data_IF_024060920599
#
_entry.id   IF_024060920599
#
_cell.length_a   1.000
_cell.length_b   1.000
_cell.length_c   1.000
_cell.angle_alpha   90.00
_cell.angle_beta   90.00
_cell.angle_gamma   90.00
#
_symmetry.space_group_name_H-M   'P 1'
#
loop_
_entity.id
_entity.type
_entity.pdbx_description
1 polymer ?
#
# COMPACT_ATOMS: atom_id res chain seq x y z
N UNK A 1 29.92 -6.09 1.89
CA UNK A 1 29.67 -4.70 2.89
C UNK A 1 29.57 -3.34 2.59
N UNK A 2 30.40 -2.55 2.22
CA UNK A 2 30.66 -1.44 1.66
C UNK A 2 29.99 -0.97 0.45
N UNK A 3 29.46 -1.67 -0.72
CA UNK A 3 28.74 -1.46 -1.69
C UNK A 3 27.32 -1.42 -1.11
N UNK A 4 27.09 -2.31 -0.39
CA UNK A 4 25.03 -2.46 -0.14
C UNK A 4 25.11 -0.93 0.84
N UNK A 5 26.09 -0.47 1.67
CA UNK A 5 25.99 1.02 2.29
C UNK A 5 25.92 1.65 1.84
N UNK A 6 26.97 1.82 0.84
CA UNK A 6 26.96 2.97 -0.15
C UNK A 6 25.49 3.02 -0.81
N UNK A 7 24.80 1.55 -1.47
CA UNK A 7 23.69 1.45 -2.18
C UNK A 7 22.45 2.14 -1.44
N UNK A 8 22.67 1.74 0.12
CA UNK A 8 21.46 1.93 0.96
C UNK A 8 21.04 3.43 1.61
N UNK A 9 22.70 4.04 1.98
CA UNK A 9 22.69 5.56 1.73
C UNK A 9 22.04 6.17 0.97
N UNK A 10 22.31 6.00 -0.45
CA UNK A 10 21.69 6.52 -1.72
C UNK A 10 20.59 6.31 -2.12
N UNK A 11 19.64 5.49 -1.31
CA UNK A 11 18.59 5.24 -1.59
C UNK A 11 17.50 5.82 -0.66
N UNK A 12 17.97 6.12 0.69
CA UNK A 12 17.61 6.45 1.82
C UNK A 12 17.41 8.03 1.52
N UNK A 13 16.83 8.82 2.49
CA UNK A 13 16.64 10.62 2.77
C UNK A 13 17.83 10.80 3.31
N UNK A 14 18.46 11.91 2.66
CA UNK A 14 19.53 12.19 3.30
C UNK A 14 19.60 12.94 4.82
N UNK A 15 18.22 13.34 5.30
CA UNK A 15 18.19 13.66 6.81
C UNK A 15 17.25 12.32 7.32
N UNK A 16 17.83 11.67 7.91
CA UNK A 16 17.19 10.06 8.53
C UNK A 16 15.74 10.75 9.36
N UNK A 17 15.72 11.92 9.84
CA UNK A 17 14.45 12.12 10.57
C UNK A 17 13.18 12.35 9.68
N UNK A 18 13.55 12.20 8.41
CA UNK A 18 12.48 11.93 7.50
C UNK A 18 11.83 10.51 7.15
N UNK A 19 12.92 9.71 7.63
CA UNK A 19 12.71 8.22 7.70
C UNK A 19 11.69 8.19 8.76
N UNK A 20 11.59 8.47 10.03
CA UNK A 20 11.35 8.92 10.97
C UNK A 20 10.01 9.26 10.98
N UNK A 21 9.90 10.39 10.34
CA UNK A 21 8.44 11.27 9.88
C UNK A 21 7.34 10.26 9.13
N UNK A 22 8.13 9.33 8.16
CA UNK A 22 7.69 8.44 7.36
C UNK A 22 6.99 7.49 8.06
N UNK A 23 7.74 6.66 8.81
CA UNK A 23 6.90 5.65 9.92
C UNK A 23 5.68 6.40 10.92
N UNK A 24 6.41 7.42 11.00
CA UNK A 24 4.93 7.93 12.20
C UNK A 24 3.60 8.05 10.88
N UNK A 25 4.24 8.63 9.68
CA UNK A 25 2.88 8.65 8.25
C UNK A 25 2.04 7.11 8.68
N UNK A 26 3.05 6.30 8.14
CA UNK A 26 2.83 4.53 8.09
C UNK A 26 1.77 4.45 9.17
N UNK A 27 2.50 4.85 10.13
CA UNK A 27 1.45 4.20 11.81
C UNK A 27 -0.10 4.61 11.61
N UNK A 28 -0.05 5.91 11.49
CA UNK A 28 -1.07 6.76 11.18
C UNK A 28 -1.98 6.27 9.80
N UNK A 29 -1.16 5.59 9.06
CA UNK A 29 -2.31 5.17 7.82
C UNK A 29 -2.81 3.45 8.21
N UNK A 30 -1.77 2.99 8.79
CA UNK A 30 -2.30 1.84 8.80
C UNK A 30 -3.15 1.54 10.32
N UNK A 31 -3.22 2.06 11.21
CA UNK A 31 -3.66 2.48 12.31
C UNK A 31 -5.42 2.11 12.12
N UNK A 32 -6.18 2.73 11.07
CA UNK A 32 -7.20 2.62 10.59
C UNK A 32 -7.51 1.07 10.17
N UNK A 33 -7.07 0.52 9.99
CA UNK A 33 -7.12 -1.41 9.90
C UNK A 33 -6.96 -1.96 10.55
N UNK A 34 -6.54 -1.70 11.92
CA UNK A 34 -5.93 -2.11 13.02
C UNK A 34 -7.10 -2.11 14.03
N UNK A 35 -7.44 -2.99 15.09
CA UNK A 35 -8.06 -2.96 16.02
C UNK A 35 -7.98 -1.90 17.38
N UNK A 36 -8.66 -1.14 17.63
CA UNK A 36 -8.87 -0.04 18.47
C UNK A 36 -8.73 -0.50 19.86
N UNK A 37 -10.03 -1.15 19.95
CA UNK A 37 -10.22 -2.01 21.54
C UNK A 37 -10.13 -3.76 21.14
N UNK A 38 -10.53 -3.89 22.45
CA UNK A 38 -9.95 -5.08 23.14
C UNK A 38 -10.79 -5.97 22.50
N UNK A 39 -10.63 -7.28 22.07
CA UNK A 39 -11.14 -8.63 21.83
C UNK A 39 -12.23 -9.10 22.62
N UNK A 40 -12.45 -8.93 23.92
CA UNK A 40 -12.96 -9.71 24.49
C UNK A 40 -14.04 -8.72 24.86
N UNK A 41 -15.70 -9.67 24.85
CA UNK A 41 -16.70 -9.40 25.47
C UNK A 41 -17.31 -7.51 24.88
N UNK A 42 -17.29 -6.82 24.59
CA UNK A 42 -17.49 -5.36 24.66
C UNK A 42 -18.40 -5.51 23.53
N UNK A 43 -19.60 -4.96 23.63
CA UNK A 43 -20.37 -3.98 21.88
C UNK A 43 -19.50 -2.83 21.60
N UNK A 44 -19.54 -3.31 20.41
CA UNK A 44 -18.64 -2.52 19.63
C UNK A 44 -19.61 -1.46 18.76
N UNK A 45 -19.35 0.09 19.28
CA UNK A 45 -20.30 0.83 18.30
C UNK A 45 -19.37 0.78 16.82
N UNK A 46 -19.90 0.20 15.86
CA UNK A 46 -19.16 0.04 14.73
C UNK A 46 -19.02 1.52 13.88
N UNK A 47 -20.07 2.19 13.76
CA UNK A 47 -20.31 3.49 13.10
C UNK A 47 -19.41 4.63 13.29
N UNK A 48 -19.38 5.03 14.82
CA UNK A 48 -18.05 6.09 15.25
C UNK A 48 -17.04 5.41 15.27
N UNK A 49 -16.25 4.06 15.54
CA UNK A 49 -15.46 3.89 15.72
C UNK A 49 -15.00 3.96 14.21
N UNK A 50 -15.58 3.49 13.41
CA UNK A 50 -15.19 3.62 11.58
C UNK A 50 -14.89 5.09 11.15
N UNK A 51 -15.51 6.52 11.81
CA UNK A 51 -15.08 7.46 11.62
C UNK A 51 -14.24 7.81 12.48
N UNK A 52 -13.79 7.47 13.80
CA UNK A 52 -12.52 7.82 14.68
C UNK A 52 -10.82 7.35 13.17
N UNK A 53 -11.73 6.06 13.14
CA UNK A 53 -10.20 4.92 11.96
C UNK A 53 -10.35 5.73 11.20
N UNK A 54 -11.06 6.68 10.25
CA UNK A 54 -10.83 7.56 9.35
C UNK A 54 -10.16 8.66 9.23
N UNK A 55 -11.01 9.23 10.28
CA UNK A 55 -9.73 10.56 10.16
C UNK A 55 -8.00 10.37 10.75
N UNK A 56 -7.55 9.05 11.71
CA UNK A 56 -6.07 8.63 11.48
C UNK A 56 -5.40 8.32 10.34
N UNK A 57 -6.42 7.82 9.33
CA UNK A 57 -6.10 7.29 8.22
C UNK A 57 -5.70 8.68 7.04
N UNK A 58 -7.22 9.50 7.19
CA UNK A 58 -7.02 10.55 6.35
C UNK A 58 -5.94 11.22 6.58
N UNK A 59 -5.25 11.28 7.78
CA UNK A 59 -4.33 12.30 8.57
C UNK A 59 -2.48 11.23 8.13
N UNK A 60 -2.73 10.13 7.67
CA UNK A 60 -1.60 9.33 7.12
C UNK A 60 -1.82 10.03 5.78
N UNK A 61 -2.57 9.69 4.98
CA UNK A 61 -2.69 10.18 3.49
C UNK A 61 -2.37 11.42 3.45
N UNK A 62 -2.76 12.36 4.10
CA UNK A 62 -2.38 13.45 4.40
C UNK A 62 -0.79 13.84 4.59
N UNK A 63 -0.26 13.23 5.56
CA UNK A 63 1.15 13.05 5.81
C UNK A 63 2.32 12.62 4.52
N UNK A 64 1.64 11.81 3.65
CA UNK A 64 1.99 11.18 2.35
C UNK A 64 2.34 12.53 1.56
N UNK A 65 1.16 12.97 1.27
CA UNK A 65 1.16 14.05 0.79
C UNK A 65 2.09 14.92 0.83
N UNK A 66 2.22 15.81 1.94
CA UNK A 66 2.78 17.09 2.48
C UNK A 66 4.51 16.32 2.54
N UNK A 67 5.05 15.31 2.28
CA UNK A 67 6.14 15.02 2.43
C UNK A 67 6.97 14.84 1.20
N UNK A 68 6.18 15.57 0.01
CA UNK A 68 6.30 15.44 -1.44
C UNK A 68 5.75 17.20 -1.94
N UNK A 69 5.03 17.62 -0.81
CA UNK A 69 4.50 18.85 -1.28
C UNK A 69 4.63 20.09 0.14
N UNK A 70 5.26 20.12 0.77
CA UNK A 70 5.20 20.93 1.62
C UNK A 70 4.53 22.21 1.90
N UNK A 71 4.59 22.68 0.71
CA UNK A 71 4.00 24.29 0.36
C UNK A 71 4.86 25.16 1.05
N UNK A 72 4.46 26.68 1.08
CA UNK A 72 5.33 27.57 2.10
C UNK A 72 5.50 27.48 3.44
N UNK A 73 4.21 27.03 4.19
CA UNK A 73 4.05 26.52 5.75
C UNK A 73 4.03 24.86 5.54
N UNK A 74 4.62 24.17 6.00
CA UNK A 74 4.98 22.49 6.18
C UNK A 74 4.01 22.28 7.13
N UNK A 75 4.91 22.96 8.49
CA UNK A 75 4.26 23.01 9.86
C UNK A 75 3.24 23.07 10.01
N UNK A 76 2.91 24.31 9.97
CA UNK A 76 1.16 24.81 9.55
C UNK A 76 0.44 23.58 9.09
N UNK A 77 0.72 23.16 7.98
CA UNK A 77 0.14 22.06 7.11
C UNK A 77 0.59 20.78 8.04
N UNK A 78 1.36 20.08 8.38
CA UNK A 78 1.36 19.35 9.44
C UNK A 78 0.31 19.28 10.55
N UNK A 79 0.29 20.13 11.15
CA UNK A 79 -0.63 20.35 12.05
C UNK A 79 -1.79 20.78 12.13
N UNK A 80 -2.57 21.09 10.95
CA UNK A 80 -3.43 20.90 10.38
C UNK A 80 -4.09 20.11 9.78
N UNK A 81 -3.71 19.47 8.99
CA UNK A 81 -4.01 18.47 8.07
C UNK A 81 -3.55 16.70 8.69
N UNK A 82 -2.28 16.58 8.91
CA UNK A 82 -2.28 15.18 10.38
C UNK A 82 -2.45 15.12 11.43
N UNK A 83 -1.64 16.14 12.45
CA UNK A 83 -1.70 16.06 13.68
C UNK A 83 -3.17 16.58 14.69
N UNK A 84 -3.77 17.29 13.73
CA UNK A 84 -5.48 17.77 14.25
C UNK A 84 -6.51 16.41 13.75
N UNK A 85 -6.31 16.23 12.98
CA UNK A 85 -7.80 14.73 12.80
C UNK A 85 -7.01 13.41 13.32
N UNK A 86 -5.18 12.87 13.40
CA UNK A 86 -5.23 12.48 14.05
C UNK A 86 -6.00 12.62 15.99
N UNK A 87 -5.34 13.49 16.17
CA UNK A 87 -5.96 13.51 17.65
C UNK A 87 -7.51 13.81 17.85
N UNK A 88 -8.09 14.42 17.20
CA UNK A 88 -9.36 13.85 17.34
C UNK A 88 -10.47 12.36 16.78
N UNK A 89 -9.52 11.98 16.05
CA UNK A 89 -9.68 10.71 15.91
C UNK A 89 -9.07 9.50 17.47
N UNK A 90 -8.16 9.57 17.53
CA UNK A 90 -7.80 9.47 18.74
C UNK A 90 -8.64 9.60 20.25
N UNK A 91 -8.85 10.72 20.12
CA UNK A 91 -9.98 11.24 21.23
C UNK A 91 -11.21 10.76 21.04
N UNK A 92 -11.83 10.63 20.12
CA UNK A 92 -13.16 10.19 19.42
C UNK A 92 -13.09 8.88 19.97
N UNK A 93 -11.91 7.87 19.59
CA UNK A 93 -11.85 6.29 20.02
C UNK A 93 -11.85 6.14 21.16
N UNK A 94 -11.05 7.02 21.97
CA UNK A 94 -10.77 6.64 23.56
C UNK A 94 -11.83 7.03 24.14
N UNK A 95 -12.51 8.39 23.98
CA UNK A 95 -14.08 8.68 24.32
C UNK A 95 -14.84 7.77 24.37
N UNK A 96 -15.10 7.13 23.23
CA UNK A 96 -16.17 6.46 23.24
C UNK A 96 -15.81 4.77 24.13
N UNK A 97 -14.24 4.65 24.26
CA UNK A 97 -13.61 3.44 24.40
C UNK A 97 -14.49 3.72 26.51
N UNK A 98 -14.05 4.89 26.78
CA UNK A 98 -14.25 5.38 28.41
C UNK A 98 -16.07 5.27 28.30
N UNK A 99 -16.96 5.24 27.80
CA UNK A 99 -18.19 5.67 27.64
C UNK A 99 -18.68 4.07 27.81
N UNK A 100 -18.07 3.71 26.60
CA UNK A 100 -19.12 2.04 26.12
C UNK A 100 -18.07 0.55 26.62
N UNK A 101 -16.70 1.07 27.30
CA UNK A 101 -15.87 0.39 27.58
C UNK A 101 -16.50 -0.08 29.13
N UNK A 102 -16.41 -1.92 29.73
CA UNK A 102 -16.65 -2.59 30.58
C UNK A 102 -15.91 -1.46 31.74
N UNK A 103 -16.64 -0.89 32.74
CA UNK A 103 -16.24 -0.75 33.94
C UNK A 103 -15.90 -1.85 34.16
N UNK A 104 -14.89 -1.31 35.56
CA UNK A 104 -14.24 -2.46 36.65
C UNK A 104 -14.97 -3.68 37.00
N UNK A 105 -15.32 -4.71 36.67
CA UNK A 105 -15.80 -5.76 36.60
C UNK A 105 -15.51 -6.37 38.78
N UNK A 106 -15.97 -4.98 38.98
CA UNK A 106 -15.88 -5.78 40.84
C UNK A 106 -17.41 -6.04 40.77
N UNK A 107 -17.75 -7.66 41.09
CA UNK A 107 -19.23 -8.08 41.21
C UNK A 107 -19.80 -7.80 42.30
N UNK A 108 -18.79 -7.27 43.25
CA UNK A 108 -19.60 -6.26 44.58
C UNK A 108 -19.94 -5.21 44.58
N UNK A 109 -19.95 -4.20 43.25
CA UNK A 109 -20.19 -3.00 43.05
C UNK A 109 -21.24 -2.79 42.10
N UNK A 110 -22.74 -3.30 42.06
CA UNK A 110 -23.58 -2.97 41.33
C UNK A 110 -24.41 -1.66 41.78
N UNK A 111 -24.08 -1.33 42.93
CA UNK A 111 -24.78 0.34 43.30
C UNK A 111 -23.86 1.56 42.87
N UNK A 112 -22.81 1.83 42.69
CA UNK A 112 -22.02 3.01 42.24
C UNK A 112 -21.46 3.40 41.48
N UNK A 113 -22.19 3.72 40.22
CA UNK A 113 -21.32 4.76 39.42
C UNK A 113 -20.05 4.81 39.60
N UNK A 114 -18.50 4.05 39.22
CA UNK A 114 -17.41 4.26 40.13
C UNK A 114 -17.11 5.55 39.07
N UNK A 115 -16.97 6.48 39.54
CA UNK A 115 -16.69 7.88 39.48
C UNK A 115 -15.43 7.66 38.47
N UNK A 116 -15.05 7.65 37.37
CA UNK A 116 -13.86 6.88 36.56
C UNK A 116 -12.30 8.03 37.18
N UNK A 117 -11.95 6.95 37.88
CA UNK A 117 -10.91 8.11 38.53
C UNK A 117 -9.93 8.22 37.49
N UNK A 118 -9.73 9.12 37.39
CA UNK A 118 -8.38 9.67 36.62
C UNK A 118 -7.10 8.45 36.73
N UNK A 119 -6.86 8.11 37.37
CA UNK A 119 -5.85 6.94 37.57
C UNK A 119 -6.61 5.57 36.58
N UNK A 120 -7.84 5.16 36.53
CA UNK A 120 -8.51 4.24 35.52
C UNK A 120 -8.58 4.40 34.53
N UNK A 121 -9.01 6.03 34.45
CA UNK A 121 -8.65 6.51 32.16
C UNK A 121 -7.45 6.18 32.24
N UNK A 122 -6.19 6.81 32.77
CA UNK A 122 -4.57 6.45 32.01
C UNK A 122 -4.38 5.01 32.12
N UNK A 123 -4.83 3.84 32.92
CA UNK A 123 -4.57 2.83 32.66
C UNK A 123 -5.38 2.18 31.91
N UNK A 124 -6.76 2.86 31.03
CA UNK A 124 -7.24 2.23 30.25
C UNK A 124 -6.47 2.26 29.21
N UNK A 125 -6.11 3.56 28.82
CA UNK A 125 -4.88 3.54 27.39
C UNK A 125 -4.35 2.23 26.93
N UNK A 126 -3.80 1.70 27.96
CA UNK A 126 -2.80 0.31 28.05
C UNK A 126 -3.65 -0.64 27.50
N UNK A 127 -4.94 -0.66 27.85
CA UNK A 127 -5.97 -1.66 27.13
C UNK A 127 -6.44 -1.59 26.30
N UNK A 128 -5.68 -0.80 25.38
CA UNK A 128 -6.24 -0.62 23.86
C UNK A 128 -5.73 -1.59 23.03
N UNK A 129 -6.42 -1.80 21.55
CA UNK A 129 -5.81 -2.26 20.75
C UNK A 129 -4.49 -1.53 19.80
N UNK A 130 -3.67 -2.32 18.89
CA UNK A 130 -2.91 -1.46 18.41
C UNK A 130 -3.54 -0.31 17.68
N UNK A 131 -4.30 -0.58 16.74
CA UNK A 131 -4.60 1.06 16.26
C UNK A 131 -4.73 2.23 16.65
N UNK A 132 -5.02 2.22 18.39
CA UNK A 132 -4.75 3.18 19.18
C UNK A 132 -3.39 3.59 18.86
N UNK A 133 -2.18 2.29 19.18
CA UNK A 133 -1.30 2.45 20.10
C UNK A 133 -0.57 3.11 18.85
N UNK A 134 -0.63 2.79 17.58
CA UNK A 134 0.16 2.85 16.50
C UNK A 134 -0.41 4.09 15.98
N UNK A 135 -1.63 4.81 16.21
CA UNK A 135 -2.11 5.82 15.56
C UNK A 135 -1.45 7.00 17.14
N UNK A 136 -1.56 7.01 17.92
CA UNK A 136 -0.65 7.87 19.25
C UNK A 136 0.47 7.78 18.60
N UNK A 137 1.60 6.38 18.27
CA UNK A 137 3.03 6.67 18.43
C UNK A 137 3.22 7.99 16.74
N UNK A 138 2.20 7.19 16.00
CA UNK A 138 2.38 7.85 14.91
C UNK A 138 2.52 9.36 14.99
N UNK A 139 1.04 10.27 16.08
CA UNK A 139 0.79 11.37 16.28
C UNK A 139 2.14 12.01 16.86
N UNK A 140 2.84 11.46 17.78
CA UNK A 140 3.57 11.39 18.76
C UNK A 140 5.35 12.14 17.85
N UNK A 141 5.34 10.93 16.70
CA UNK A 141 6.50 11.03 15.80
C UNK A 141 6.12 12.34 14.88
N UNK A 142 5.42 12.36 14.52
CA UNK A 142 4.58 13.52 13.23
C UNK A 142 4.84 14.73 14.67
N UNK A 143 4.40 14.92 15.79
CA UNK A 143 4.19 15.85 15.74
C UNK A 143 5.78 16.31 16.53
N UNK A 144 6.97 15.47 16.86
CA UNK A 144 8.52 15.46 17.32
C UNK A 144 9.01 15.97 15.87
N UNK A 145 8.91 15.47 14.81
CA UNK A 145 9.59 16.12 13.29
C UNK A 145 8.99 17.48 13.19
N UNK A 146 7.52 17.97 13.43
CA UNK A 146 7.02 19.26 13.30
C UNK A 146 7.65 20.24 13.76
N UNK A 147 7.75 20.01 15.35
CA UNK A 147 8.97 20.70 16.32
C UNK A 147 10.09 20.95 15.45
N UNK A 148 10.85 19.79 15.17
CA UNK A 148 12.28 20.07 14.39
C UNK A 148 12.35 20.52 13.54
N UNK A 149 10.71 20.76 12.65
CA UNK A 149 10.75 21.19 11.55
C UNK A 149 10.67 22.83 11.54
N UNK A 150 9.80 23.16 12.11
CA UNK A 150 9.68 24.75 12.95
C UNK A 150 11.13 24.66 13.65
N UNK A 151 11.78 24.48 13.89
CA UNK A 151 13.14 24.85 14.87
C UNK A 151 14.24 24.88 13.33
N UNK A 152 13.79 24.49 12.63
CA UNK A 152 15.34 24.37 11.62
C UNK A 152 15.89 23.28 11.47
N UNK A 153 15.77 22.64 12.08
CA UNK A 153 16.24 20.76 12.38
C UNK A 153 16.32 20.17 11.20
N UNK A 154 15.60 20.22 10.84
CA UNK A 154 14.89 19.16 9.41
C UNK A 154 14.24 20.13 8.43
N UNK A 155 14.34 19.06 7.16
CA UNK A 155 13.57 20.05 6.46
C UNK A 155 12.59 18.75 5.40
N UNK A 156 11.88 19.85 4.24
CA UNK A 156 11.13 19.01 3.65
C UNK A 156 10.93 20.13 2.42
N UNK A 157 10.94 19.08 1.35
CA UNK A 157 10.42 17.79 0.85
C UNK A 157 11.60 16.75 0.83
N UNK A 158 10.48 15.64 1.20
CA UNK A 158 11.41 14.55 1.01
C UNK A 158 12.34 14.05 -0.01
N UNK A 159 14.04 14.50 0.32
CA UNK A 159 15.15 14.24 -0.98
C UNK A 159 15.88 13.59 -1.07
N UNK A 160 16.01 12.36 -1.58
CA UNK A 160 17.42 11.49 -1.90
C UNK A 160 18.58 12.48 -2.30
N UNK A 161 19.52 11.39 -1.79
CA UNK A 161 21.04 11.95 -2.14
C UNK A 161 20.78 12.08 -3.21
N UNK A 162 21.86 13.33 -4.25
CA UNK A 162 21.85 13.82 -5.68
C UNK A 162 21.38 12.88 -6.36
N UNK A 163 20.47 13.21 -7.48
CA UNK A 163 20.27 12.87 -8.36
C UNK A 163 21.35 12.40 -9.50
N UNK A 164 20.99 11.08 -10.13
CA UNK A 164 22.10 10.53 -11.09
C UNK A 164 22.26 11.67 -12.55
N UNK A 165 21.02 12.58 -12.88
CA UNK A 165 21.34 13.14 -13.80
C UNK A 165 20.82 14.51 -13.43
N UNK A 166 21.28 15.59 -14.33
CA UNK A 166 20.95 17.40 -13.76
C UNK A 166 19.98 17.43 -14.12
N UNK A 167 19.28 18.36 -13.15
CA UNK A 167 17.53 18.70 -12.82
C UNK A 167 17.47 19.00 -14.51
N UNK A 168 17.81 18.78 -15.68
CA UNK A 168 16.99 19.25 -16.95
C UNK A 168 15.93 18.81 -17.16
N UNK A 169 15.21 17.61 -16.41
CA UNK A 169 13.97 17.44 -16.42
C UNK A 169 13.12 18.21 -16.53
N UNK A 170 12.13 18.83 -17.11
CA UNK A 170 10.49 19.51 -16.78
C UNK A 170 10.37 19.42 -15.30
N UNK A 171 10.24 20.82 -14.42
CA UNK A 171 9.90 20.27 -13.01
C UNK A 171 8.08 19.99 -12.79
N UNK A 172 7.49 20.53 -13.76
CA UNK A 172 5.93 20.20 -14.29
C UNK A 172 5.64 18.50 -14.46
N UNK A 173 6.74 18.03 -14.97
CA UNK A 173 6.64 16.62 -15.46
C UNK A 173 7.22 15.86 -14.17
N UNK A 174 7.93 16.37 -13.36
CA UNK A 174 8.40 15.04 -12.04
C UNK A 174 7.13 15.52 -11.00
N UNK A 175 6.39 16.56 -10.89
CA UNK A 175 5.67 16.98 -10.06
C UNK A 175 4.39 15.93 -10.64
N UNK A 176 3.73 15.57 -11.53
CA UNK A 176 2.88 14.35 -11.56
C UNK A 176 3.61 13.59 -11.81
N UNK A 177 4.29 12.83 -11.69
CA UNK A 177 4.91 11.91 -10.92
C UNK A 177 4.74 11.95 -9.53
N UNK A 178 4.94 12.68 -8.73
CA UNK A 178 4.57 12.71 -7.43
C UNK A 178 3.37 12.49 -7.23
N UNK A 179 2.16 13.30 -8.14
CA UNK A 179 1.09 13.19 -7.70
C UNK A 179 0.78 11.69 -7.92
N UNK A 180 1.04 10.68 -8.90
CA UNK A 180 0.71 9.67 -9.17
C UNK A 180 1.53 8.71 -8.11
N UNK A 181 2.62 9.11 -7.08
CA UNK A 181 2.96 8.33 -6.46
C UNK A 181 1.95 8.40 -5.12
N UNK A 182 1.33 9.75 -4.89
CA UNK A 182 0.90 9.95 -3.95
C UNK A 182 -0.69 9.00 -4.20
N UNK A 183 -1.21 9.23 -5.55
CA UNK A 183 -2.36 8.06 -5.39
C UNK A 183 -2.42 7.05 -5.09
N UNK A 184 -1.33 6.46 -6.14
CA UNK A 184 -0.84 5.08 -5.70
C UNK A 184 -0.95 4.86 -4.46
N UNK A 185 -0.69 5.34 -3.45
CA UNK A 185 -0.09 5.09 -1.75
C UNK A 185 -1.95 5.51 -1.32
N UNK A 186 -2.24 6.77 -1.21
CA UNK A 186 -3.85 7.42 -0.62
C UNK A 186 -4.99 6.70 -1.39
N UNK A 187 -5.11 6.64 -2.39
CA UNK A 187 -6.33 6.07 -3.49
C UNK A 187 -6.51 4.41 -3.63
N UNK A 188 -5.10 3.90 -3.29
CA UNK A 188 -4.91 2.18 -2.98
C UNK A 188 -6.20 1.75 -1.84
N UNK A 189 -6.32 3.15 -0.36
CA UNK A 189 -6.90 2.77 0.57
C UNK A 189 -8.41 2.56 0.47
N UNK A 190 -8.99 2.77 -1.01
CA UNK A 190 -10.21 2.81 -1.73
C UNK A 190 -10.86 3.57 -0.40
N UNK A 191 -10.15 4.91 0.15
CA UNK A 191 -10.91 5.69 0.78
C UNK A 191 -12.03 6.92 -0.08
N UNK A 192 -11.66 6.88 -1.39
CA UNK A 192 -12.77 8.27 -2.02
C UNK A 192 -13.93 7.18 -2.59
N UNK A 193 -13.77 5.56 -2.88
CA UNK A 193 -15.23 4.66 -2.91
C UNK A 193 -15.73 4.60 -1.75
N UNK A 194 -14.90 4.57 -0.61
CA UNK A 194 -15.53 4.18 0.76
C UNK A 194 -16.09 5.49 1.46
N UNK A 195 -15.89 6.51 1.35
CA UNK A 195 -16.01 7.54 1.51
C UNK A 195 -17.16 8.78 0.78
N UNK A 196 -17.20 7.98 -0.17
CA UNK A 196 -18.35 8.28 -1.40
C UNK A 196 -19.22 7.12 -1.19
N UNK A 197 -19.12 6.11 -0.91
CA UNK A 197 -20.35 5.24 -0.10
C UNK A 197 -20.63 5.75 1.17
N UNK A 198 -19.88 6.04 2.05
CA UNK A 198 -19.92 6.50 3.57
C UNK A 198 -20.70 7.94 3.73
N UNK A 199 -20.49 9.02 2.53
CA UNK A 199 -20.88 10.05 2.58
C UNK A 199 -22.65 9.54 1.94
N UNK A 200 -22.64 9.11 0.56
CA UNK A 200 -23.84 8.42 0.09
C UNK A 200 -24.64 7.91 1.21
N UNK A 201 -24.28 6.89 2.36
CA UNK A 201 -25.02 5.66 3.08
C UNK A 201 -25.33 7.16 4.51
N UNK A 202 -24.14 7.94 4.69
CA UNK A 202 -24.47 8.69 6.02
C UNK A 202 -25.05 10.05 5.75
N UNK A 203 -25.67 10.37 4.63
CA UNK A 203 -26.55 11.59 4.26
C UNK A 203 -27.85 10.80 3.64
N UNK A 204 -28.22 9.47 3.08
CA UNK A 204 -29.10 8.75 2.65
C UNK A 204 -29.65 8.05 4.49
N UNK A 205 -29.13 7.78 4.92
CA UNK A 205 -29.21 6.84 6.47
C UNK A 205 -30.31 7.99 7.07
N UNK A 206 -29.48 8.82 7.73
CA UNK A 206 -30.54 9.75 8.10
C UNK A 206 -31.83 10.28 7.71
N UNK A 207 -31.45 10.65 6.34
CA UNK A 207 -32.89 11.20 5.53
C UNK A 207 -34.07 10.08 5.33
N UNK A 208 -33.54 8.26 5.66
CA UNK A 208 -34.57 7.24 5.49
C UNK A 208 -34.90 7.14 7.11
N UNK A 209 -33.79 7.57 8.17
CA UNK A 209 -33.74 7.30 9.59
C UNK A 209 -35.03 8.08 10.15
N UNK A 210 -35.01 9.68 9.80
CA UNK A 210 -35.57 10.58 10.48
C UNK A 210 -36.24 11.06 9.13
N UNK A 211 -36.94 10.63 8.02
CA UNK A 211 -38.06 11.12 7.73
C UNK A 211 -39.25 9.85 7.76
N UNK A 212 -40.20 9.79 8.80
CA UNK A 212 -41.15 8.44 9.16
C UNK A 212 -41.50 7.88 7.73
N UNK A 213 -42.45 9.05 6.69
CA UNK A 213 -43.13 8.51 5.47
C UNK A 213 -41.97 7.55 4.46
N UNK A 214 -40.73 8.27 4.40
CA UNK A 214 -39.76 7.01 3.64
C UNK A 214 -39.32 5.86 4.17
N UNK A 215 -39.33 5.83 5.68
CA UNK A 215 -38.99 4.41 6.56
C UNK A 215 -40.11 3.80 6.45
N UNK A 216 -41.33 3.70 6.33
CA UNK A 216 -42.83 3.14 5.89
C UNK A 216 -42.17 2.32 4.84
N UNK A 217 -42.53 3.45 3.70
CA UNK A 217 -42.09 2.75 2.11
C UNK A 217 -41.07 2.10 1.91
N UNK A 218 -40.11 2.12 2.61
CA UNK A 218 -38.92 1.81 2.16
C UNK A 218 -38.95 0.11 3.04
N UNK A 219 -39.82 0.38 4.06
CA UNK A 219 -40.05 -0.94 4.93
C UNK A 219 -41.01 -1.97 3.67
N UNK A 220 -41.98 -1.22 3.04
CA UNK A 220 -43.36 -2.01 2.76
C UNK A 220 -42.64 -2.34 1.39
N UNK A 221 -41.78 -1.85 0.18
CA UNK A 221 -41.22 -2.21 -0.73
C UNK A 221 -40.41 -3.37 -0.79
N UNK A 222 -39.60 -3.89 0.43
CA UNK A 222 -38.52 -4.65 0.34
C UNK A 222 -37.28 -3.72 -0.08
N UNK A 223 -36.93 -2.35 -0.10
CA UNK A 223 -36.08 -1.84 -1.15
C UNK A 223 -34.70 -1.65 -0.04
N UNK A 224 -34.48 -2.01 1.33
CA UNK A 224 -33.25 -2.29 1.85
C UNK A 224 -32.92 -3.36 1.91
N UNK A 225 -33.60 -4.72 1.43
CA UNK A 225 -33.08 -5.70 0.74
C UNK A 225 -32.25 -6.12 -0.58
N UNK A 226 -33.35 -4.80 -1.77
CA UNK A 226 -32.82 -5.11 -3.34
C UNK A 226 -31.45 -3.76 -2.81
N UNK A 227 -31.88 -2.82 -2.20
CA UNK A 227 -30.46 -1.90 -1.99
C UNK A 227 -29.12 -2.47 -1.44
N UNK A 228 -29.36 -3.22 -0.64
CA UNK A 228 -28.36 -4.15 0.02
C UNK A 228 -27.86 -5.38 -1.11
N UNK A 229 -28.30 -5.61 -1.58
CA UNK A 229 -27.92 -6.46 -2.73
C UNK A 229 -27.87 -5.95 -3.55
N UNK A 230 -28.05 -5.04 -4.33
CA UNK A 230 -27.15 -4.40 -5.38
C UNK A 230 -26.32 -3.54 -4.60
N UNK A 231 -25.63 -2.89 -3.65
CA UNK A 231 -24.62 -2.84 -3.29
C UNK A 231 -23.54 -3.86 -3.00
N UNK A 232 -23.87 -5.06 -2.63
CA UNK A 232 -23.63 -6.25 -2.53
C UNK A 232 -23.17 -7.09 -3.78
N UNK A 233 -23.71 -7.01 -4.79
CA UNK A 233 -23.46 -7.51 -6.27
C UNK A 233 -22.56 -6.31 -6.75
N UNK A 234 -22.55 -4.55 -6.97
CA UNK A 234 -21.64 -4.09 -7.27
C UNK A 234 -20.46 -4.38 -6.09
N UNK A 235 -20.39 -4.47 -4.74
CA UNK A 235 -19.39 -4.88 -3.81
C UNK A 235 -18.68 -5.74 -4.45
N UNK A 236 -18.88 -7.78 -5.20
CA UNK A 236 -18.51 -8.20 -5.15
C UNK A 236 -17.53 -8.49 -7.00
N UNK A 237 -18.92 -7.72 -7.39
CA UNK A 237 -18.41 -7.56 -9.02
C UNK A 237 -17.46 -6.52 -9.81
N UNK A 238 -17.93 -5.56 -9.30
CA UNK A 238 -17.80 -4.07 -9.82
C UNK A 238 -16.46 -3.20 -9.55
N UNK A 239 -16.91 -3.15 -8.08
CA UNK A 239 -15.77 -2.37 -7.08
C UNK A 239 -14.26 -2.38 -7.30
N UNK A 240 -14.33 -3.94 -7.14
CA UNK A 240 -12.19 -4.09 -7.38
C UNK A 240 -11.74 -3.32 -8.86
N UNK A 241 -12.67 -4.17 -9.77
CA UNK A 241 -12.78 -3.81 -10.93
C UNK A 241 -12.95 -2.26 -11.67
N UNK A 242 -13.90 -1.63 -11.18
CA UNK A 242 -14.01 -0.02 -11.34
C UNK A 242 -12.30 0.77 -10.32
N UNK A 243 -12.49 0.21 -9.15
CA UNK A 243 -10.93 0.90 -8.74
C UNK A 243 -9.71 0.58 -9.57
N UNK A 244 -9.47 -0.11 -9.57
CA UNK A 244 -8.14 -0.38 -10.51
C UNK A 244 -8.05 0.47 -12.15
N UNK A 245 -9.50 0.19 -12.76
CA UNK A 245 -9.27 0.96 -14.05
C UNK A 245 -9.55 2.76 -13.28
N UNK A 246 -10.12 2.61 -12.97
CA UNK A 246 -10.37 4.47 -12.26
C UNK A 246 -8.32 4.71 -11.65
N UNK A 247 -8.10 4.24 -11.33
CA UNK A 247 -6.70 4.04 -10.91
C UNK A 247 -5.38 4.28 -11.69
N UNK A 248 -6.16 3.69 -13.10
CA UNK A 248 -5.07 3.38 -14.29
C UNK A 248 -5.55 4.83 -15.49
N UNK A 249 -6.77 5.45 -15.07
CA UNK A 249 -7.51 6.49 -15.31
C UNK A 249 -6.76 7.46 -15.04
N UNK A 250 -7.07 8.02 -13.86
CA UNK A 250 -6.10 8.60 -12.49
C UNK A 250 -5.06 8.65 -13.42
N UNK A 251 -4.29 7.77 -13.04
CA UNK A 251 -2.45 7.58 -13.73
C UNK A 251 -2.16 8.26 -15.35
N UNK A 252 -3.10 7.76 -16.08
CA UNK A 252 -3.09 8.55 -17.49
C UNK A 252 -3.87 10.06 -17.70
N UNK A 253 -4.27 10.31 -16.91
CA UNK A 253 -4.73 12.05 -17.21
C UNK A 253 -3.62 12.49 -16.04
N UNK A 254 -3.10 12.49 -14.83
CA UNK A 254 -1.97 12.80 -14.13
C UNK A 254 -0.82 12.66 -15.01
N UNK A 255 -0.42 11.53 -15.83
CA UNK A 255 0.76 11.81 -16.73
C UNK A 255 0.44 12.71 -18.15
N UNK A 256 -0.64 12.69 -18.77
CA UNK A 256 -1.36 13.53 -20.00
C UNK A 256 -0.37 12.47 -21.19
N UNK A 257 -0.07 13.50 -22.26
CA UNK A 257 -0.07 12.53 -23.52
C UNK A 257 1.25 11.74 -23.41
N UNK A 258 2.61 12.11 -22.65
CA UNK A 258 3.86 11.23 -22.25
C UNK A 258 3.48 9.55 -21.53
N UNK A 259 2.51 10.10 -20.65
CA UNK A 259 1.87 8.62 -20.02
C UNK A 259 1.28 7.81 -20.88
N UNK A 260 0.73 7.83 -22.30
CA UNK A 260 -0.19 7.58 -22.92
C UNK A 260 0.64 6.93 -23.72
N UNK A 261 1.66 7.74 -24.24
CA UNK A 261 3.19 7.06 -25.30
C UNK A 261 3.59 6.09 -24.77
N UNK A 262 4.27 5.95 -23.60
CA UNK A 262 4.77 4.88 -22.49
C UNK A 262 3.74 4.14 -21.80
N UNK A 263 3.10 4.18 -21.67
CA UNK A 263 1.68 2.81 -21.97
C UNK A 263 1.33 2.46 -23.21
N UNK A 264 0.95 2.57 -24.44
CA UNK A 264 1.55 1.82 -25.38
C UNK A 264 2.78 1.39 -25.82
N UNK A 265 3.59 1.89 -25.52
CA UNK A 265 5.03 1.46 -25.55
C UNK A 265 5.31 0.14 -24.76
N UNK A 266 5.05 0.11 -23.65
CA UNK A 266 5.04 -0.99 -22.75
C UNK A 266 4.09 -1.84 -22.82
N UNK A 267 2.81 -1.50 -23.68
CA UNK A 267 1.88 -3.20 -24.13
C UNK A 267 2.30 -3.68 -25.19
N UNK A 268 3.69 -3.73 -25.84
CA UNK A 268 4.40 -4.25 -26.74
C UNK A 268 4.38 -5.97 -26.47
N UNK A 269 3.92 -6.50 -27.67
CA UNK A 269 3.95 -8.19 -27.44
C UNK A 269 5.18 -8.79 -27.59
N UNK A 270 5.99 -9.16 -26.73
CA UNK A 270 7.44 -9.59 -26.24
C UNK A 270 7.52 -11.37 -26.87
N UNK A 271 8.58 -11.94 -27.23
CA UNK A 271 9.19 -12.90 -27.38
C UNK A 271 8.46 -14.10 -26.49
N UNK A 272 7.77 -15.26 -27.12
CA UNK A 272 6.81 -15.95 -26.34
C UNK A 272 7.88 -16.89 -25.10
N UNK A 273 9.35 -16.84 -24.81
CA UNK A 273 10.28 -17.28 -24.60
C UNK A 273 10.54 -16.69 -23.01
N UNK A 274 9.91 -15.40 -22.40
CA UNK A 274 9.51 -14.82 -22.15
C UNK A 274 8.28 -14.44 -21.07
N UNK A 275 7.43 -15.20 -21.34
CA UNK A 275 6.20 -15.78 -21.17
C UNK A 275 6.43 -16.59 -20.28
N UNK A 276 7.79 -17.69 -20.50
CA UNK A 276 7.70 -18.96 -20.26
C UNK A 276 8.78 -18.23 -18.85
N UNK A 277 9.47 -17.84 -18.94
CA UNK A 277 10.40 -17.35 -18.06
C UNK A 277 9.21 -17.12 -16.41
N UNK A 278 8.35 -15.37 -16.81
CA UNK A 278 7.04 -15.17 -16.17
C UNK A 278 6.42 -16.33 -15.58
N UNK A 279 6.14 -17.26 -16.30
CA UNK A 279 5.36 -18.68 -15.26
C UNK A 279 6.08 -19.37 -14.97
N UNK A 280 7.62 -19.92 -15.09
CA UNK A 280 8.38 -20.81 -14.49
C UNK A 280 8.97 -20.16 -13.28
N UNK A 281 9.03 -18.87 -13.57
CA UNK A 281 10.06 -17.96 -12.23
C UNK A 281 9.36 -18.53 -10.55
N UNK A 282 7.47 -18.13 -10.35
CA UNK A 282 6.56 -18.01 -9.78
C UNK A 282 6.62 -19.82 -9.71
N UNK A 283 6.33 -20.12 -10.21
CA UNK A 283 6.15 -21.88 -9.90
C UNK A 283 7.10 -22.28 -9.49
N UNK A 284 8.54 -22.39 -9.73
CA UNK A 284 10.13 -22.82 -9.14
C UNK A 284 9.87 -22.21 -8.16
N UNK A 285 9.70 -21.65 -7.66
CA UNK A 285 10.26 -20.69 -6.73
C UNK A 285 9.22 -21.53 -5.42
N UNK A 286 7.85 -21.42 -5.86
CA UNK A 286 6.25 -22.14 -4.78
C UNK A 286 6.68 -23.42 -4.70
N UNK A 287 7.43 -24.50 -5.82
CA UNK A 287 7.48 -25.63 -5.82
C UNK A 287 8.44 -25.84 -4.80
N UNK A 288 9.61 -25.34 -5.21
CA UNK A 288 10.77 -25.59 -3.87
C UNK A 288 10.45 -25.28 -2.60
N UNK A 289 9.86 -24.28 -2.36
CA UNK A 289 9.55 -24.18 -0.78
C UNK A 289 8.28 -25.10 -0.68
N UNK A 290 8.03 -25.29 -1.26
CA UNK A 290 6.74 -26.54 -0.78
C UNK A 290 7.25 -27.51 -0.47
N UNK A 291 8.06 -27.88 -1.30
CA UNK A 291 8.82 -29.35 -1.52
C UNK A 291 9.80 -29.16 0.36
N UNK A 292 10.53 -28.13 0.14
CA UNK A 292 11.40 -28.65 1.22
C UNK A 292 10.68 -27.81 3.15
N UNK A 293 9.32 -27.71 3.02
CA UNK A 293 8.80 -27.70 3.87
C UNK A 293 7.40 -29.31 4.25
N UNK A 294 7.79 -29.80 2.77
CA UNK A 294 6.71 -31.15 2.27
C UNK A 294 5.31 -30.71 2.21
N UNK A 295 5.02 -29.61 1.93
CA UNK A 295 3.59 -29.43 1.92
C UNK A 295 2.81 -29.89 0.48
N UNK A 296 1.61 -30.43 0.51
CA UNK A 296 1.29 -31.00 -1.21
C UNK A 296 1.29 -29.50 -2.22
N UNK A 297 1.96 -29.39 -3.27
CA UNK A 297 1.93 -28.42 -3.84
C UNK A 297 0.49 -28.19 -4.60
N UNK A 298 -0.69 -28.91 -5.07
CA UNK A 298 -1.74 -28.99 -5.54
C UNK A 298 -2.78 -28.35 -5.15
N UNK A 299 -2.83 -27.78 -5.82
CA UNK A 299 -4.46 -26.65 -5.56
C UNK A 299 -5.61 -27.12 -6.64
N UNK A 300 -6.10 -27.36 -5.31
CA UNK A 300 -7.76 -27.70 -5.81
C UNK A 300 -8.50 -26.54 -6.38
N UNK A 301 -8.98 -26.63 -7.48
CA UNK A 301 -9.33 -25.25 -8.95
C UNK A 301 -10.21 -25.66 -8.49
N UNK A 302 -11.24 -26.00 -7.48
CA UNK A 302 -12.99 -26.26 -7.47
C UNK A 302 -13.47 -25.10 -7.57
N UNK A 303 -13.70 -24.49 -8.92
CA UNK A 303 -14.79 -22.88 -9.28
C UNK A 303 -14.34 -21.98 -9.16
N UNK A 304 -13.10 -21.51 -8.92
CA UNK A 304 -12.09 -20.85 -8.48
C UNK A 304 -12.49 -19.93 -9.63
N UNK A 305 -12.92 -20.07 -11.02
CA UNK A 305 -12.29 -19.65 -12.41
C UNK A 305 -12.40 -17.57 -12.52
N UNK A 306 -13.62 -17.28 -11.93
CA UNK A 306 -13.86 -15.79 -11.88
C UNK A 306 -12.88 -15.20 -10.61
N UNK A 307 -12.44 -15.85 -9.79
CA UNK A 307 -11.65 -15.68 -8.64
C UNK A 307 -10.09 -15.30 -9.79
N UNK A 308 -9.91 -16.42 -9.75
CA UNK A 308 -8.16 -16.07 -10.51
C UNK A 308 -8.41 -15.57 -12.11
N UNK A 309 -9.31 -15.35 -12.30
CA UNK A 309 -9.10 -13.84 -13.58
C UNK A 309 -9.26 -12.58 -13.15
N UNK A 310 -9.80 -12.67 -11.96
CA UNK A 310 -9.99 -11.44 -11.87
C UNK A 310 -8.46 -10.79 -10.93
N UNK A 311 -7.74 -11.64 -10.29
CA UNK A 311 -6.54 -11.62 -9.39
C UNK A 311 -5.71 -11.33 -11.06
N UNK A 312 -5.81 -12.06 -12.38
CA UNK A 312 -4.77 -11.60 -13.51
C UNK A 312 -5.17 -10.08 -13.96
N UNK A 313 -6.37 -9.15 -13.71
CA UNK A 313 -6.53 -8.73 -14.45
C UNK A 313 -6.46 -7.18 -13.11
N UNK A 314 -6.56 -7.46 -11.85
CA UNK A 314 -5.69 -6.63 -10.73
C UNK A 314 -4.45 -6.12 -11.06
N UNK A 315 -3.32 -7.60 -11.24
CA UNK A 315 -2.05 -7.70 -11.36
C UNK A 315 -1.63 -6.71 -12.59
N UNK A 316 -2.33 -6.93 -14.13
CA UNK A 316 -2.21 -6.40 -15.29
C UNK A 316 -2.82 -5.15 -15.26
N UNK A 317 -3.36 -4.57 -14.52
CA UNK A 317 -3.72 -2.85 -14.13
C UNK A 317 -2.56 -2.79 -13.35
N UNK A 318 -2.17 -2.92 -12.08
CA UNK A 318 -0.99 -2.69 -11.27
C UNK A 318 0.32 -2.74 -12.09
N UNK A 319 0.62 -3.65 -12.85
CA UNK A 319 2.03 -3.59 -13.92
C UNK A 319 1.81 -2.51 -14.90
N UNK A 320 0.52 -2.33 -15.45
CA UNK A 320 0.79 -0.98 -16.00
C UNK A 320 1.40 0.57 -14.95
N UNK A 321 0.52 0.63 -14.44
CA UNK A 321 0.79 1.87 -13.32
C UNK A 321 2.23 1.90 -12.79
N UNK A 322 2.91 0.42 -12.39
CA UNK A 322 3.64 0.36 -11.37
C UNK A 322 4.79 0.46 -12.36
N UNK A 323 5.23 -0.29 -13.70
CA UNK A 323 6.33 -0.91 -14.55
C UNK A 323 5.96 0.01 -15.55
N UNK A 324 4.88 0.31 -16.09
CA UNK A 324 4.77 1.15 -17.38
C UNK A 324 4.68 2.40 -17.41
N UNK A 325 4.11 2.84 -16.21
CA UNK A 325 4.58 4.28 -15.86
C UNK A 325 5.47 4.58 -15.07
N UNK A 326 5.70 4.47 -13.60
CA UNK A 326 6.09 4.46 -12.67
C UNK A 326 7.75 4.22 -12.76
N UNK A 327 8.00 3.28 -13.22
CA UNK A 327 9.28 2.42 -13.40
C UNK A 327 10.03 3.51 -13.91
N UNK A 328 9.72 3.37 -15.32
CA UNK A 328 10.74 4.66 -16.37
C UNK A 328 11.32 5.83 -15.45
N UNK A 329 10.33 6.36 -15.19
CA UNK A 329 10.55 7.71 -14.33
C UNK A 329 11.91 7.61 -13.11
N UNK A 330 11.05 6.70 -12.47
CA UNK A 330 12.39 6.94 -11.59
C UNK A 330 13.87 6.52 -11.69
N UNK A 331 13.78 4.75 -12.97
CA UNK A 331 14.86 4.96 -13.69
C UNK A 331 15.76 6.32 -14.29
N UNK A 332 14.99 7.37 -14.74
CA UNK A 332 15.58 8.02 -15.51
C UNK A 332 15.78 8.93 -14.92
N UNK A 333 15.38 9.23 -13.44
CA UNK A 333 15.57 10.24 -12.26
C UNK A 333 17.07 10.06 -11.81
N UNK A 334 16.64 8.36 -11.17
CA UNK A 334 17.58 7.91 -9.88
C UNK A 334 18.77 7.21 -10.43
N UNK A 335 18.32 6.55 -12.10
CA UNK A 335 19.24 5.76 -12.06
C UNK A 335 18.53 4.06 -12.16
N UNK A 336 19.18 3.14 -12.92
CA UNK A 336 18.44 1.92 -13.05
C UNK A 336 18.08 1.27 -11.39
N UNK A 337 18.59 1.01 -10.62
CA UNK A 337 18.77 -0.05 -9.48
C UNK A 337 18.16 1.04 -8.43
N UNK A 338 18.25 2.40 -8.44
CA UNK A 338 17.77 3.40 -7.45
C UNK A 338 16.24 3.46 -7.64
N UNK A 339 16.05 3.45 -9.03
CA UNK A 339 14.57 3.16 -9.62
C UNK A 339 13.85 2.38 -9.46
N UNK A 340 14.50 1.52 -9.95
CA UNK A 340 13.65 -0.23 -9.25
C UNK A 340 13.26 -0.25 -7.84
N UNK A 341 14.54 -0.16 -6.94
CA UNK A 341 14.56 -0.16 -5.51
C UNK A 341 12.79 0.65 -5.00
N UNK A 342 13.01 2.17 -5.72
CA UNK A 342 12.20 3.33 -5.01
C UNK A 342 10.76 2.43 -6.10
N UNK A 343 10.47 2.59 -6.63
CA UNK A 343 9.13 1.49 -7.35
C UNK A 343 9.01 0.48 -5.79
N UNK A 344 9.47 -0.12 -5.42
CA UNK A 344 9.49 -1.44 -4.65
C UNK A 344 9.01 -0.89 -3.70
N UNK A 345 9.48 0.26 -2.80
CA UNK A 345 8.77 0.66 -1.60
C UNK A 345 7.54 1.59 -2.10
N UNK A 346 7.41 2.09 -3.35
CA UNK A 346 6.01 2.56 -3.45
C UNK A 346 5.05 1.72 -3.41
N UNK A 347 5.32 0.90 -4.00
CA UNK A 347 3.82 -0.56 -4.50
C UNK A 347 3.85 -1.07 -2.74
N UNK A 348 5.05 -1.18 -2.10
CA UNK A 348 4.60 -1.91 -0.94
C UNK A 348 3.66 -0.91 0.02
N UNK A 349 4.04 0.53 0.17
CA UNK A 349 3.49 1.29 0.57
C UNK A 349 1.63 1.45 0.52
N UNK A 350 1.39 1.29 -1.01
CA UNK A 350 0.18 1.12 -1.47
C UNK A 350 -0.57 -0.30 -1.15
N UNK A 351 0.13 -1.30 -0.56
CA UNK A 351 -0.31 -2.66 -0.10
C UNK A 351 -0.75 -2.52 1.43
N UNK A 352 -0.44 -1.40 1.64
CA UNK A 352 -0.45 -1.46 3.36
C UNK A 352 -1.86 -1.08 3.88
N UNK A 353 -2.62 -0.92 2.62
CA UNK A 353 -4.24 -0.77 2.95
C UNK A 353 -4.52 -2.37 3.38
N UNK A 354 -4.60 -3.15 2.43
CA UNK A 354 -4.75 -4.53 2.29
C UNK A 354 -4.07 -5.31 3.06
N UNK A 355 -3.37 -5.13 3.85
CA UNK A 355 -2.28 -6.26 4.43
C UNK A 355 -2.62 -6.25 5.76
N UNK A 356 -3.31 -5.05 6.47
CA UNK A 356 -3.62 -4.79 7.84
C UNK A 356 -5.18 -5.48 8.08
N UNK A 357 -5.22 -5.91 9.45
CA UNK A 357 -6.17 -6.24 9.41
C UNK A 357 -6.70 -6.34 11.59
N UNK A 358 -7.91 -6.48 12.01
CA UNK A 358 -8.03 -6.06 13.39
C UNK A 358 -7.92 -7.20 14.06
N UNK A 359 -6.59 -8.10 13.48
CA UNK A 359 -6.55 -9.41 14.29
C UNK A 359 -5.29 -8.97 14.37
N UNK A 360 -5.09 -8.49 13.53
CA UNK A 360 -3.01 -8.71 14.24
C UNK A 360 -2.54 -7.57 15.66
N UNK A 361 -1.56 -8.37 16.27
CA UNK A 361 -1.04 -7.87 17.56
C UNK A 361 0.30 -7.14 17.27
N UNK A 362 0.78 -6.21 18.10
CA UNK A 362 1.83 -4.88 18.05
C UNK A 362 3.17 -5.40 16.80
N UNK A 363 3.49 -6.91 17.63
CA UNK A 363 4.64 -7.85 16.86
C UNK A 363 4.90 -7.64 15.84
N UNK A 364 3.08 -8.58 15.07
CA UNK A 364 2.93 -8.47 14.09
C UNK A 364 2.43 -7.67 12.98
N UNK A 365 2.26 -6.57 13.91
CA UNK A 365 2.03 -5.47 12.71
C UNK A 365 3.77 -4.94 12.16
N UNK A 366 4.12 -4.62 12.83
CA UNK A 366 5.69 -4.62 12.80
C UNK A 366 6.14 -5.54 11.23
N UNK A 367 6.36 -6.86 11.55
CA UNK A 367 6.40 -8.07 10.60
C UNK A 367 5.84 -7.77 9.15
N UNK A 368 4.51 -7.39 9.25
CA UNK A 368 3.97 -7.59 7.98
C UNK A 368 4.10 -6.17 6.98
N UNK A 369 4.68 -4.97 8.07
CA UNK A 369 5.37 -3.98 7.75
C UNK A 369 6.66 -4.42 6.73
N UNK A 370 7.45 -4.73 7.71
CA UNK A 370 8.97 -5.54 6.71
C UNK A 370 8.82 -6.54 6.13
N UNK A 371 7.92 -6.87 5.95
CA UNK A 371 7.65 -8.33 4.82
C UNK A 371 7.00 -7.30 3.96
N UNK A 372 6.30 -7.16 3.67
CA UNK A 372 5.76 -6.09 2.47
C UNK A 372 6.73 -5.74 2.36
N UNK A 373 7.62 -4.83 2.35
CA UNK A 373 8.99 -3.60 2.11
C UNK A 373 9.76 -4.88 1.24
N UNK A 374 10.22 -5.49 1.96
CA UNK A 374 11.25 -6.73 1.70
C UNK A 374 10.86 -7.55 0.20
N UNK A 375 9.27 -8.06 0.90
CA UNK A 375 9.00 -8.85 -0.48
C UNK A 375 8.94 -7.95 -1.64
N UNK A 376 8.10 -6.71 -1.77
CA UNK A 376 7.92 -5.93 -2.97
C UNK A 376 8.94 -5.88 -3.28
N UNK A 377 10.40 -5.13 -2.77
CA UNK A 377 11.37 -4.98 -3.20
C UNK A 377 11.93 -5.67 -4.23
N UNK A 378 12.01 -7.22 -3.59
CA UNK A 378 12.39 -8.64 -4.36
C UNK A 378 11.92 -8.43 -5.78
N UNK A 379 10.27 -8.62 -5.47
CA UNK A 379 9.49 -8.89 -6.63
C UNK A 379 9.90 -7.64 -7.88
N UNK A 380 10.07 -5.89 -7.10
CA UNK A 380 9.94 -5.25 -8.24
C UNK A 380 11.89 -5.15 -8.86
N UNK A 381 12.36 -6.21 -8.36
CA UNK A 381 13.72 -6.40 -9.09
C UNK A 381 13.29 -7.49 -10.17
N UNK A 382 12.78 -8.68 -9.81
CA UNK A 382 12.78 -9.45 -10.83
C UNK A 382 11.19 -8.76 -11.87
N UNK A 383 10.67 -8.29 -11.31
CA UNK A 383 9.90 -7.74 -12.63
C UNK A 383 10.06 -6.80 -13.46
N UNK A 384 10.66 -5.78 -12.64
CA UNK A 384 11.39 -4.34 -13.34
C UNK A 384 12.70 -5.08 -14.59
N UNK A 385 12.90 -6.29 -14.13
CA UNK A 385 14.45 -6.72 -15.15
C UNK A 385 13.36 -7.71 -16.11
N UNK A 386 11.98 -7.82 -16.00
CA UNK A 386 11.26 -9.02 -17.34
C UNK A 386 10.73 -7.49 -17.42
N UNK A 387 9.95 -6.58 -17.41
CA UNK A 387 9.99 -5.42 -18.06
C UNK A 387 11.28 -4.81 -18.83
N UNK A 388 12.25 -4.77 -18.82
CA UNK A 388 13.08 -3.72 -19.34
C UNK A 388 13.83 -4.66 -20.18
N UNK A 389 13.86 -5.83 -19.82
CA UNK A 389 14.40 -6.95 -20.78
C UNK A 389 13.10 -6.81 -22.32
N UNK A 390 12.18 -6.65 -21.97
CA UNK A 390 11.55 -7.11 -23.04
C UNK A 390 10.27 -5.79 -23.77
N UNK A 391 11.17 -4.10 -22.96
CA UNK A 391 10.45 -3.43 -23.24
C UNK A 391 8.80 -3.67 -22.96
N UNK A 392 8.47 -4.35 -22.51
CA UNK A 392 7.14 -4.89 -22.11
C UNK A 392 6.49 -5.48 -20.70
N UNK A 393 5.40 -4.71 -19.86
CA UNK A 393 5.10 -5.06 -18.90
C UNK A 393 3.94 -6.30 -19.06
N UNK A 394 3.45 -7.23 -19.85
CA UNK A 394 3.16 -7.97 -20.29
C UNK A 394 3.58 -8.99 -19.23
N UNK A 395 4.89 -9.64 -19.18
CA UNK A 395 5.51 -10.77 -18.78
C UNK A 395 5.74 -10.35 -17.11
N UNK A 396 5.91 -9.02 -16.90
CA UNK A 396 5.99 -8.96 -15.71
C UNK A 396 4.43 -8.67 -14.51
N UNK A 397 2.84 -8.90 -15.47
CA UNK A 397 1.77 -8.58 -15.19
C UNK A 397 1.86 -9.96 -14.94
N UNK A 398 1.98 -11.19 -16.19
CA UNK A 398 1.75 -12.97 -16.08
C UNK A 398 2.10 -13.41 -14.69
N UNK A 399 3.55 -12.68 -14.08
CA UNK A 399 4.78 -13.13 -13.15
C UNK A 399 4.10 -12.88 -11.90
N UNK A 400 3.37 -11.50 -11.60
CA UNK A 400 2.68 -11.27 -10.52
C UNK A 400 1.25 -11.84 -10.46
N UNK A 401 0.19 -11.95 -11.63
CA UNK A 401 -1.01 -12.82 -11.22
C UNK A 401 -0.52 -13.76 -10.88
N UNK A 402 0.26 -15.11 -11.57
CA UNK A 402 1.00 -15.97 -10.95
C UNK A 402 1.03 -16.25 -9.19
N UNK A 403 1.86 -15.48 -9.03
CA UNK A 403 2.18 -15.02 -7.69
C UNK A 403 1.61 -14.77 -6.89
N UNK A 404 0.02 -14.07 -7.34
CA UNK A 404 -0.92 -13.78 -6.30
C UNK A 404 -1.62 -14.72 -6.70
N UNK A 405 -2.10 -15.60 -7.41
CA UNK A 405 -2.80 -17.18 -7.31
C UNK A 405 -1.85 -18.01 -6.35
N UNK A 406 -1.14 -17.73 -6.26
CA UNK A 406 -0.07 -18.84 -5.30
C UNK A 406 0.03 -17.76 -3.78
N UNK A 407 -0.16 -16.62 -3.53
CA UNK A 407 -0.06 -16.07 -2.02
C UNK A 407 -1.83 -16.30 -1.63
N UNK A 408 -2.95 -15.98 -3.04
CA UNK A 408 -4.09 -15.98 -2.60
C UNK A 408 -4.52 -17.29 -2.01
N UNK A 409 -4.83 -18.12 -2.96
CA UNK A 409 -5.40 -19.46 -2.79
C UNK A 409 -4.72 -20.36 -1.54
N UNK A 410 -3.55 -19.69 -0.97
CA UNK A 410 -3.77 -20.36 0.11
C UNK A 410 -2.89 -22.14 0.25
N UNK A 411 -1.73 -21.84 -0.02
CA UNK A 411 -0.82 -23.12 0.03
C UNK A 411 -0.43 -23.21 1.57
N UNK A 412 -1.13 -24.28 2.33
CA UNK A 412 -0.84 -24.58 3.64
C UNK A 412 -0.77 -23.75 4.29
N UNK A 413 -0.15 -24.12 6.38
CA UNK A 413 -0.55 -23.38 7.53
C UNK A 413 1.14 -21.80 7.09
N UNK A 414 0.39 -20.98 7.09
CA UNK A 414 1.40 -19.31 6.92
C UNK A 414 1.96 -19.28 8.17
N UNK A 415 2.86 -19.96 8.15
CA UNK A 415 4.34 -19.81 9.19
C UNK A 415 5.50 -18.89 8.28
N UNK A 416 5.92 -17.77 9.50
CA UNK A 416 6.71 -17.14 9.27
C UNK A 416 7.79 -17.27 8.04
N UNK A 417 8.52 -18.84 8.81
CA UNK A 417 9.93 -18.99 7.50
C UNK A 417 9.53 -18.78 6.10
N UNK A 418 8.08 -19.64 6.11
CA UNK A 418 7.58 -19.61 4.70
C UNK A 418 7.93 -18.59 3.74
N UNK A 419 7.23 -17.62 4.50
CA UNK A 419 7.47 -15.78 3.73
C UNK A 419 8.87 -15.38 3.51
N UNK A 420 9.79 -15.25 4.54
CA UNK A 420 10.94 -15.26 4.53
C UNK A 420 11.98 -16.28 3.26
N UNK A 421 11.76 -17.53 3.45
CA UNK A 421 12.31 -18.55 2.46
C UNK A 421 12.26 -18.02 1.02
N UNK A 422 10.68 -17.80 0.58
CA UNK A 422 10.17 -17.08 -0.44
C UNK A 422 10.67 -15.81 -0.89
N UNK A 423 10.89 -14.89 0.26
CA UNK A 423 11.32 -13.51 -0.49
C UNK A 423 13.12 -13.97 -0.35
N UNK A 424 13.70 -14.64 0.26
CA UNK A 424 15.03 -14.53 -0.20
C UNK A 424 15.25 -15.45 -1.28
N UNK A 425 14.35 -16.50 -2.10
CA UNK A 425 14.63 -17.25 -3.29
C UNK A 425 14.10 -15.92 -4.35
N UNK A 426 13.29 -15.04 -4.36
CA UNK A 426 12.78 -13.82 -5.27
C UNK A 426 14.22 -12.93 -5.18
N UNK A 427 14.52 -12.54 -4.16
CA UNK A 427 16.00 -11.84 -4.04
C UNK A 427 17.30 -12.02 -4.75
N UNK A 428 17.10 -13.63 -4.46
CA UNK A 428 18.44 -14.43 -4.98
C UNK A 428 18.06 -14.34 -6.76
N UNK A 429 16.60 -14.65 -6.88
CA UNK A 429 16.76 -14.48 -8.52
C UNK A 429 16.77 -13.33 -9.05
N UNK A 430 16.62 -12.25 -8.67
CA UNK A 430 16.93 -11.12 -8.36
C UNK A 430 18.52 -10.43 -8.50
N UNK A 431 19.24 -11.09 -7.98
CA UNK A 431 20.45 -11.03 -8.34
C UNK A 431 21.38 -11.66 -9.37
N UNK A 432 20.87 -12.96 -9.37
CA UNK A 432 20.98 -14.20 -10.63
C UNK A 432 20.84 -13.17 -11.90
N UNK A 433 19.55 -12.59 -11.98
CA UNK A 433 19.45 -11.96 -13.31
C UNK A 433 20.16 -10.71 -13.46
N UNK A 434 20.60 -10.05 -12.67
CA UNK A 434 21.04 -8.86 -13.00
C UNK A 434 22.60 -9.17 -12.85
N UNK A 435 22.80 -10.03 -12.13
CA UNK A 435 24.37 -10.02 -12.58
C UNK A 435 24.75 -11.24 -14.07
N UNK A 436 24.30 -11.85 -14.43
CA UNK A 436 24.12 -12.88 -15.46
C UNK A 436 23.82 -12.09 -16.60
N UNK A 437 22.44 -11.68 -16.74
CA UNK A 437 21.79 -11.30 -17.87
C UNK A 437 21.42 -9.61 -17.75
N UNK A 438 22.76 -8.87 -17.31
CA UNK A 438 22.27 -7.55 -17.44
C UNK A 438 20.73 -6.55 -18.17
N UNK A 439 20.68 -5.95 -17.59
CA UNK A 439 20.15 -4.62 -18.48
C UNK A 439 20.44 -3.54 -18.91
N UNK A 440 20.49 -3.51 -20.10
CA UNK A 440 21.35 -2.57 -21.15
C UNK A 440 20.34 -0.93 -21.07
N UNK A 441 20.21 -0.08 -20.50
CA UNK A 441 19.58 1.02 -20.51
C UNK A 441 19.86 1.80 -22.22
N UNK A 442 19.26 2.29 -22.99
CA UNK A 442 19.17 2.60 -24.50
C UNK A 442 19.63 4.43 -24.41
N UNK A 443 21.24 4.18 -24.44
CA UNK A 443 22.14 5.45 -24.60
C UNK A 443 23.19 5.11 -23.78
N UNK A 444 23.46 3.70 -23.03
CA UNK A 444 24.86 3.64 -22.63
C UNK A 444 26.03 3.30 -23.26
N UNK A 445 26.96 4.15 -23.70
CA UNK A 445 28.15 3.83 -23.85
C UNK A 445 28.35 2.42 -24.48
N UNK A 446 28.28 1.66 -25.34
CA UNK A 446 28.77 0.15 -25.21
C UNK A 446 27.45 -0.44 -25.50
N UNK A 447 26.06 -0.12 -25.58
CA UNK A 447 24.64 -1.11 -26.30
C UNK A 447 24.79 -1.29 -27.86
N UNK A 448 25.87 -0.53 -28.33
CA UNK A 448 25.38 -0.69 -29.89
C UNK A 448 26.41 -1.85 -30.68
N UNK A 449 27.43 -2.59 -30.20
CA UNK A 449 28.67 -3.49 -30.50
C UNK A 449 28.19 -5.27 -30.53
N UNK A 450 27.34 -5.75 -30.30
CA UNK A 450 27.07 -6.60 -29.75
C UNK A 450 26.01 -7.49 -30.82
N UNK A 451 25.56 -7.28 -31.76
CA UNK A 451 25.08 -7.73 -33.41
C UNK A 451 25.38 -7.70 -34.44
N UNK A 452 26.88 -7.38 -34.65
CA UNK A 452 27.00 -7.79 -35.76
C UNK A 452 27.17 -9.16 -36.04
N UNK A 453 26.30 -9.64 -36.30
CA UNK A 453 26.32 -11.32 -36.81
C UNK A 453 27.52 -11.11 -38.09
N UNK A 454 28.68 -12.30 -38.26
CA UNK A 454 29.42 -12.14 -38.93
C UNK A 454 28.40 -12.99 -40.18
N UNK A 455 28.29 -12.05 -41.22
CA UNK A 455 27.92 -13.01 -42.70
C UNK A 455 28.82 -13.97 -42.73
N UNK A 456 28.59 -15.07 -42.89
CA UNK A 456 29.45 -15.65 -43.85
C UNK A 456 29.59 -15.49 -45.18
N UNK A 457 30.54 -15.05 -45.66
CA UNK A 457 31.11 -14.59 -47.16
C UNK A 457 31.31 -15.92 -47.68
N UNK A 458 30.58 -15.98 -48.66
CA UNK A 458 30.49 -16.76 -50.37
C UNK A 458 31.30 -16.42 -51.09
#
# INVERSE_FOLDING_TARGET
MKRLAKFLRSVLPVDWTQLIFLFGIVCLYIAGHLRSWATEGTFTPYKPLLFAAYMTFLAGAAGYFICFWPGMHPVRRILYWVCLPALVGLGLNYGLFLHYGPGPSSAHGAGKYTAHTIGWALSALWRLGPGFHFALLGLIIVALFAWRLASGCSSLPLALPEPSVPLSDDPPSWRRVQILVWILVALAAGPVFISVGLFLAGITYPIIVFLPSIARFARLAHLSVLIASFFRVIGILGLPSAYALTMVGLALWTLGKEGWKDLRRSLRLPKPEYFLLALGFPLAITTFSAGVWHLSPFVQFDDQTPLVLWIFFAAFLEEIMIRGLLQPRFIRRYGLLRGIFLVGIVWAAMHFFGDFSPQLNHGRVLLAIGWRLLGCVAWSFVFGWLTLRTGSVLPAAVSHSIQNVFVGLTFGPRFLTLVLVRTLLWGALAYVLFRYWPVRLEGEQGASTGEVTSQPGT
#
